data_IF_226443155728
#
_entry.id   IF_226443155728
#
_cell.length_a   1.000
_cell.length_b   1.000
_cell.length_c   1.000
_cell.angle_alpha   90.00
_cell.angle_beta   90.00
_cell.angle_gamma   90.00
#
_symmetry.space_group_name_H-M   'P 1'
#
loop_
_entity.id
_entity.type
_entity.pdbx_description
1 polymer ?
#
# COMPACT_ATOMS: atom_id res chain seq x y z
N UNK A 1 3.91 6.39 17.51
CA UNK A 1 4.47 6.14 16.00
C UNK A 1 2.86 7.58 15.79
N UNK A 2 1.60 7.52 16.14
CA UNK A 2 0.85 8.05 15.97
C UNK A 2 1.29 9.27 16.88
N UNK A 3 2.05 9.00 18.01
CA UNK A 3 2.43 10.44 18.80
C UNK A 3 3.83 11.38 18.49
N UNK A 4 3.90 10.84 16.65
CA UNK A 4 5.04 11.62 15.87
C UNK A 4 4.10 12.74 15.01
N UNK A 5 2.86 12.53 15.16
CA UNK A 5 1.65 13.27 14.29
C UNK A 5 1.93 14.34 14.92
N UNK A 6 2.10 15.68 14.31
CA UNK A 6 1.84 17.06 14.69
C UNK A 6 0.60 17.05 15.69
N UNK A 7 0.91 18.33 16.15
CA UNK A 7 -0.13 18.45 17.56
C UNK A 7 -1.79 19.16 16.43
N UNK A 8 -1.67 19.37 15.54
CA UNK A 8 -2.80 19.91 14.85
C UNK A 8 -3.07 18.79 13.49
N UNK A 9 -2.82 17.32 13.95
CA UNK A 9 -2.90 17.04 12.80
C UNK A 9 -4.67 16.40 12.97
N UNK A 10 -5.96 16.22 11.62
CA UNK A 10 -6.99 16.02 11.25
C UNK A 10 -6.69 14.87 11.84
N UNK A 11 -8.10 14.17 11.69
CA UNK A 11 -8.47 12.67 11.99
C UNK A 11 -7.76 11.89 10.87
N UNK A 12 -8.31 12.75 9.79
CA UNK A 12 -7.87 12.04 8.10
C UNK A 12 -6.46 12.06 7.87
N UNK A 13 -5.65 12.83 8.51
CA UNK A 13 -4.21 12.63 9.27
C UNK A 13 -3.97 11.50 9.82
N UNK A 14 -4.56 11.28 10.58
CA UNK A 14 -4.61 9.66 11.33
C UNK A 14 -4.89 8.78 10.23
N UNK A 15 -5.82 8.83 10.23
CA UNK A 15 -6.49 7.73 9.09
C UNK A 15 -5.96 7.46 8.33
N UNK A 16 -4.55 7.60 7.35
CA UNK A 16 -4.14 8.23 6.03
C UNK A 16 -2.99 7.42 6.44
N UNK A 17 -2.16 7.81 7.47
CA UNK A 17 -0.77 7.81 8.67
C UNK A 17 -1.25 5.75 8.62
N UNK A 18 -2.32 5.58 9.57
CA UNK A 18 -2.66 3.99 9.82
C UNK A 18 -3.05 3.47 8.43
N UNK A 19 -3.37 3.40 7.47
CA UNK A 19 -3.91 2.86 5.98
C UNK A 19 -2.51 2.48 5.60
N UNK A 20 -1.52 3.71 5.23
CA UNK A 20 -0.16 3.57 4.67
C UNK A 20 0.52 2.32 5.33
N UNK A 21 0.82 2.65 6.80
CA UNK A 21 1.36 1.60 7.53
C UNK A 21 0.37 0.09 7.33
N UNK A 22 -0.80 0.08 7.57
CA UNK A 22 -1.23 -1.58 7.22
C UNK A 22 -0.82 -1.99 5.98
N UNK A 23 -0.85 -0.97 4.81
CA UNK A 23 0.14 -1.71 3.70
C UNK A 23 1.10 -1.96 3.29
N UNK A 24 1.58 -1.12 4.30
CA UNK A 24 3.38 -1.79 3.81
C UNK A 24 3.71 -2.87 4.79
N UNK A 25 2.87 -3.26 6.06
CA UNK A 25 3.07 -4.35 6.89
C UNK A 25 2.46 -5.39 6.15
N UNK A 26 1.46 -5.01 5.36
CA UNK A 26 0.30 -5.73 4.54
C UNK A 26 1.83 -6.94 3.47
N UNK A 27 2.31 -5.90 2.81
CA UNK A 27 3.80 -6.43 1.92
C UNK A 27 4.61 -7.01 2.22
N UNK A 28 5.32 -6.48 3.62
CA UNK A 28 6.21 -7.56 4.12
C UNK A 28 5.61 -9.15 5.02
N UNK A 29 4.23 -9.03 4.89
CA UNK A 29 3.93 -10.21 5.29
C UNK A 29 3.87 -11.31 3.79
N UNK A 30 3.21 -10.43 3.39
CA UNK A 30 3.23 -11.01 1.50
C UNK A 30 4.37 -11.80 1.00
N UNK A 31 5.85 -11.01 1.41
CA UNK A 31 7.39 -11.50 1.39
C UNK A 31 7.34 -12.35 2.44
N UNK A 32 7.00 -12.45 3.46
CA UNK A 32 7.09 -13.67 4.14
C UNK A 32 6.82 -14.95 3.79
N UNK A 33 5.15 -14.51 3.26
CA UNK A 33 4.77 -15.69 2.86
C UNK A 33 4.93 -16.39 0.75
N UNK A 34 5.40 -16.09 1.04
CA UNK A 34 6.27 -16.14 -0.67
C UNK A 34 5.01 -15.26 -1.80
N UNK A 35 3.64 -14.48 -1.35
CA UNK A 35 2.92 -13.87 -1.75
C UNK A 35 3.41 -12.86 -2.97
N UNK A 36 4.24 -13.19 -3.88
CA UNK A 36 4.90 -12.55 -4.60
C UNK A 36 4.38 -12.74 -6.43
N UNK A 37 4.68 -11.78 -6.86
CA UNK A 37 3.86 -11.57 -8.43
C UNK A 37 5.10 -11.51 -9.08
N UNK A 38 5.30 -11.97 -10.18
CA UNK A 38 6.20 -11.92 -11.55
C UNK A 38 6.01 -10.48 -12.27
N UNK A 39 7.43 -9.57 -12.73
CA UNK A 39 6.72 -8.52 -13.17
C UNK A 39 5.97 -8.35 -14.40
N UNK A 40 5.88 -9.39 -14.89
CA UNK A 40 5.02 -10.01 -16.51
C UNK A 40 3.74 -9.99 -15.86
N UNK A 41 2.90 -10.63 -14.81
CA UNK A 41 1.93 -11.59 -14.15
C UNK A 41 0.98 -9.71 -13.46
N UNK A 42 2.42 -8.63 -13.34
CA UNK A 42 1.80 -7.34 -12.72
C UNK A 42 1.13 -6.60 -14.25
N UNK A 43 2.24 -6.52 -15.07
CA UNK A 43 2.12 -5.68 -16.27
C UNK A 43 0.39 -6.38 -16.51
N UNK A 44 0.05 -8.14 -17.08
CA UNK A 44 -1.27 -7.81 -17.38
C UNK A 44 -1.98 -7.86 -16.69
N UNK A 45 -1.87 -7.90 -15.36
CA UNK A 45 -3.13 -7.23 -14.60
C UNK A 45 -3.68 -6.01 -14.44
N UNK A 46 -2.09 -4.60 -14.81
CA UNK A 46 -2.56 -4.04 -15.34
C UNK A 46 -3.15 -3.39 -16.46
N UNK A 47 -3.16 -4.17 -17.13
CA UNK A 47 -3.66 -3.88 -18.80
C UNK A 47 -5.21 -3.49 -18.71
N UNK A 48 -5.82 -3.93 -17.28
CA UNK A 48 -7.33 -4.13 -17.38
C UNK A 48 -7.56 -2.47 -17.11
N UNK A 49 -6.84 -1.61 -16.88
CA UNK A 49 -6.63 -0.14 -16.05
C UNK A 49 -6.14 0.84 -16.97
N UNK A 50 -5.36 0.44 -17.81
CA UNK A 50 -4.26 1.45 -18.36
C UNK A 50 -4.52 1.45 -20.02
N UNK A 51 -6.03 1.04 -20.70
CA UNK A 51 -6.46 1.54 -21.62
C UNK A 51 -5.35 1.66 -22.64
N UNK A 52 -4.19 0.64 -23.30
CA UNK A 52 -3.93 1.04 -24.12
C UNK A 52 -4.11 1.17 -25.94
N UNK A 53 -4.91 2.45 -26.01
CA UNK A 53 -4.72 2.84 -27.49
C UNK A 53 -4.28 3.63 -28.10
#
# INVERSE_FOLDING_TARGET
>A
MIDKLPENCSIEDIQYTLYVRSKIEKGQKDIDEGNLLDHNEVKSRMDKWLNRQ
#
